data_IF_053464691509
#
_entry.id   IF_053464691509
#
_cell.length_a   1.000
_cell.length_b   1.000
_cell.length_c   1.000
_cell.angle_alpha   90.00
_cell.angle_beta   90.00
_cell.angle_gamma   90.00
#
_symmetry.space_group_name_H-M   'P 1'
#
loop_
_entity.id
_entity.type
_entity.pdbx_description
1 polymer ?
#
# COMPACT_ATOMS: atom_id res chain seq x y z
N UNK A 1 -7.19 -3.12 -6.60
CA UNK A 1 -6.72 -2.54 -5.02
C UNK A 1 -7.30 -1.05 -5.71
N UNK A 2 -7.74 -0.56 -4.54
CA UNK A 2 -8.50 0.77 -4.97
C UNK A 2 -8.06 1.54 -3.28
N UNK A 3 -8.60 3.08 -3.49
CA UNK A 3 -8.43 4.04 -2.72
C UNK A 3 -9.74 3.30 -1.40
N UNK A 4 -9.34 3.09 0.07
CA UNK A 4 -10.15 2.81 0.79
C UNK A 4 -9.68 1.78 0.72
N UNK A 5 -9.07 0.76 -0.09
CA UNK A 5 -8.96 -0.57 0.43
C UNK A 5 -8.13 -0.74 1.77
N UNK A 6 -8.76 -1.89 2.82
CA UNK A 6 -8.00 -2.12 4.41
C UNK A 6 -6.71 -3.10 3.83
N UNK A 7 -5.54 -3.00 3.61
CA UNK A 7 -4.33 -3.76 3.73
C UNK A 7 -3.19 -4.30 4.49
N UNK A 8 -2.56 -5.25 4.12
CA UNK A 8 -1.28 -5.77 4.80
C UNK A 8 0.02 -5.26 4.12
N UNK A 9 1.50 -5.29 4.86
CA UNK A 9 2.30 -4.99 3.90
C UNK A 9 3.09 -6.26 4.37
N UNK A 10 3.20 -6.88 3.52
CA UNK A 10 4.07 -8.37 3.65
C UNK A 10 5.47 -7.83 3.23
N UNK A 11 6.65 -9.18 3.81
CA UNK A 11 6.31 -10.48 4.77
C UNK A 11 5.66 -10.31 5.83
N UNK A 12 5.84 -9.27 6.44
CA UNK A 12 5.68 -9.01 7.89
C UNK A 12 4.09 -9.05 8.89
N UNK A 13 3.25 -8.78 8.01
CA UNK A 13 2.10 -8.52 7.83
C UNK A 13 2.02 -7.95 9.27
N UNK A 14 2.20 -6.33 9.99
CA UNK A 14 2.05 -6.07 11.21
C UNK A 14 1.33 -4.81 11.08
N UNK A 15 0.12 -5.18 11.59
CA UNK A 15 -0.49 -3.52 11.64
C UNK A 15 -1.27 -3.68 10.06
N UNK A 16 -2.21 -2.68 10.24
CA UNK A 16 -3.06 -2.40 9.00
C UNK A 16 -2.69 -1.45 8.01
N UNK A 17 -3.17 -0.99 7.16
CA UNK A 17 -2.94 0.49 6.03
C UNK A 17 -4.24 0.40 5.01
N UNK A 18 -4.64 2.02 4.98
CA UNK A 18 -5.75 2.17 4.00
C UNK A 18 -4.63 3.06 2.59
N UNK A 19 -5.20 2.36 1.61
CA UNK A 19 -4.78 2.71 0.57
C UNK A 19 -5.51 4.22 -0.03
N UNK A 20 -4.48 4.99 -0.06
CA UNK A 20 -4.94 5.95 -0.41
C UNK A 20 -4.76 6.69 -1.76
N UNK A 21 -4.32 5.81 -2.83
CA UNK A 21 -4.47 5.80 -4.27
C UNK A 21 -3.13 5.43 -5.09
N UNK A 22 -3.49 5.45 -5.92
CA UNK A 22 -2.17 4.73 -7.18
C UNK A 22 -1.00 6.13 -7.09
N UNK A 23 0.15 5.58 -6.41
CA UNK A 23 1.41 6.59 -6.64
C UNK A 23 1.66 6.72 -7.59
N UNK A 24 1.67 8.10 -7.80
CA UNK A 24 2.20 8.55 -9.36
C UNK A 24 4.01 8.57 -9.11
N UNK A 25 4.33 7.70 -9.93
CA UNK A 25 6.07 7.37 -9.90
C UNK A 25 6.88 7.88 -11.35
N UNK A 26 7.68 8.43 -11.15
CA UNK A 26 8.12 9.11 -12.27
C UNK A 26 9.49 7.39 -12.83
N UNK A 27 8.70 6.62 -12.99
CA UNK A 27 9.69 5.13 -13.10
C UNK A 27 10.18 5.24 -14.55
N UNK A 28 11.22 5.96 -15.09
CA UNK A 28 11.24 6.19 -16.75
C UNK A 28 12.19 4.52 -17.00
N UNK A 29 12.81 3.83 -16.28
CA UNK A 29 13.41 2.55 -16.65
C UNK A 29 12.78 1.34 -16.42
N UNK A 30 12.12 1.10 -15.23
CA UNK A 30 11.28 0.06 -14.89
C UNK A 30 9.72 0.17 -15.77
N UNK A 31 9.31 1.12 -15.48
CA UNK A 31 8.04 1.09 -16.00
C UNK A 31 6.61 0.28 -16.18
N UNK A 32 7.16 -0.74 -15.15
CA UNK A 32 6.34 -1.38 -14.92
C UNK A 32 5.64 -1.89 -13.88
N UNK A 33 6.46 -1.28 -12.41
CA UNK A 33 5.58 -1.50 -11.01
C UNK A 33 4.71 -0.47 -10.86
N UNK A 34 3.97 -1.00 -10.30
CA UNK A 34 2.41 -0.36 -9.91
C UNK A 34 3.10 -0.01 -8.47
N UNK A 35 2.82 1.38 -7.76
CA UNK A 35 3.06 1.71 -6.40
C UNK A 35 1.56 2.56 -5.53
N UNK A 36 1.27 1.87 -4.76
CA UNK A 36 0.14 2.18 -3.82
C UNK A 36 0.14 3.21 -2.53
N UNK A 37 0.02 4.14 -2.58
CA UNK A 37 0.01 5.46 -1.29
C UNK A 37 -0.82 4.92 -0.66
N UNK A 38 -0.08 4.51 0.64
CA UNK A 38 -0.40 3.90 1.57
C UNK A 38 -0.50 4.76 3.38
N UNK A 39 -1.20 4.59 4.05
CA UNK A 39 -1.78 5.32 5.50
C UNK A 39 -1.51 4.40 6.20
N UNK A 40 -0.50 4.33 7.39
CA UNK A 40 -0.86 3.49 8.57
C UNK A 40 -1.83 4.00 9.69
N UNK A 41 -2.92 2.90 9.87
CA UNK A 41 -3.51 2.55 11.10
C UNK A 41 -2.70 2.57 12.24
N UNK A 42 -3.58 3.08 13.23
CA UNK A 42 -3.24 2.72 14.62
C UNK A 42 -2.27 1.56 15.20
N UNK A 43 -2.94 0.70 14.52
CA UNK A 43 -2.59 -1.10 14.36
C UNK A 43 -1.20 -1.31 14.23
N UNK A 44 -1.02 -0.20 13.29
CA UNK A 44 0.49 -0.73 12.10
C UNK A 44 1.74 0.13 13.23
N UNK A 45 2.69 -1.10 13.57
CA UNK A 45 4.10 -0.93 14.41
C UNK A 45 4.68 0.08 13.72
N UNK A 46 4.70 0.38 12.50
CA UNK A 46 5.62 1.13 11.65
C UNK A 46 5.07 2.23 11.25
N UNK A 47 5.56 3.37 11.10
CA UNK A 47 4.93 4.68 10.94
C UNK A 47 5.15 4.61 9.77
N UNK A 48 4.97 3.64 8.27
CA UNK A 48 5.76 3.89 6.97
C UNK A 48 4.16 4.66 6.54
N UNK A 49 4.27 5.81 5.76
CA UNK A 49 3.79 6.14 4.78
C UNK A 49 4.13 6.68 3.75
N UNK A 50 3.63 6.21 2.16
CA UNK A 50 4.18 6.72 0.98
C UNK A 50 3.85 5.67 0.03
N UNK A 51 4.25 5.47 -1.34
CA UNK A 51 4.23 4.68 -2.22
C UNK A 51 4.87 3.33 -1.38
N UNK A 52 4.24 1.99 -1.87
CA UNK A 52 4.55 0.64 -1.70
C UNK A 52 4.53 0.13 -2.67
N UNK A 53 5.30 -0.64 -3.24
CA UNK A 53 5.43 -1.92 -4.59
C UNK A 53 4.41 -2.76 -4.33
N UNK A 54 3.40 -2.85 -5.25
CA UNK A 54 2.17 -3.71 -5.36
C UNK A 54 2.09 -5.43 -4.83
N UNK A 55 3.28 -5.65 -4.97
CA UNK A 55 4.05 -6.59 -4.56
C UNK A 55 4.22 -7.42 -3.48
N UNK A 56 4.35 -6.50 -2.71
CA UNK A 56 4.11 -6.23 -1.14
C UNK A 56 2.99 -6.21 -0.51
N UNK A 57 1.69 -5.98 -1.29
CA UNK A 57 0.38 -5.71 -0.28
C UNK A 57 -0.25 -6.75 -0.91
N UNK A 58 -1.12 -6.98 0.50
CA UNK A 58 -2.03 -7.78 0.89
C UNK A 58 -3.63 -7.64 1.22
N UNK A 59 -4.46 -7.04 0.08
CA UNK A 59 -5.99 -6.84 0.44
C UNK A 59 -6.63 -7.89 1.52
N UNK A 60 -6.67 -6.97 2.35
CA UNK A 60 -7.80 -7.74 3.28
C UNK A 60 -9.21 -7.35 3.13
N UNK A 61 -9.24 -6.17 2.62
CA UNK A 61 -11.01 -6.00 3.09
C UNK A 61 -10.73 -4.88 2.10
N UNK A 62 -11.24 -5.20 1.02
CA UNK A 62 -11.81 -4.45 -0.63
C UNK A 62 -12.91 -2.83 -0.16
N UNK A 63 -12.55 -1.84 -0.10
CA UNK A 63 -13.75 -0.76 -0.25
C UNK A 63 -14.80 -0.90 -1.17
N UNK A 64 -15.55 -0.63 -1.06
CA UNK A 64 -16.97 -0.55 -1.85
C UNK A 64 -17.65 0.68 -1.96
#
# INVERSE_FOLDING_TARGET
MKAGDLVQVLPAKIGYYIVLGRAEMDDDYVGRTVYWDLHPLPSANFHYGGPMDEKFIEVISESR
#
